data_IF_383966916421
#
_entry.id   IF_383966916421
#
_cell.length_a   1.000
_cell.length_b   1.000
_cell.length_c   1.000
_cell.angle_alpha   90.00
_cell.angle_beta   90.00
_cell.angle_gamma   90.00
#
_symmetry.space_group_name_H-M   'P 1'
#
loop_
_entity.id
_entity.type
_entity.pdbx_description
1 polymer ?
#
# COMPACT_ATOMS: atom_id res chain seq x y z
N UNK A 1 -2.56 -20.16 -4.28
CA UNK A 1 -1.83 -18.50 -4.10
C UNK A 1 -1.44 -18.59 -3.12
N UNK A 2 -3.03 -18.39 -1.84
CA UNK A 2 -3.22 -18.16 -1.04
C UNK A 2 -2.36 -19.23 0.31
N UNK A 3 -2.44 -20.69 0.40
CA UNK A 3 -1.73 -21.50 0.92
C UNK A 3 -0.21 -21.58 0.67
N UNK A 4 0.01 -20.86 -0.63
CA UNK A 4 1.85 -20.80 -0.98
C UNK A 4 2.10 -19.69 0.07
N UNK A 5 1.24 -18.50 0.11
CA UNK A 5 1.76 -17.28 1.28
C UNK A 5 1.65 -17.74 2.49
N UNK A 6 1.07 -18.76 2.84
CA UNK A 6 0.81 -19.67 4.32
C UNK A 6 2.30 -20.12 4.65
N UNK A 7 2.52 -21.19 3.31
CA UNK A 7 3.91 -22.01 3.65
C UNK A 7 5.07 -20.75 3.69
N UNK A 8 5.15 -19.77 2.98
CA UNK A 8 5.71 -19.33 3.46
C UNK A 8 6.23 -18.41 4.38
N UNK A 9 5.15 -17.85 4.77
CA UNK A 9 4.69 -16.83 6.46
C UNK A 9 5.39 -17.70 7.19
N UNK A 10 4.92 -19.00 7.27
CA UNK A 10 5.74 -20.40 8.32
C UNK A 10 7.76 -20.47 8.09
N UNK A 11 7.93 -20.53 7.05
CA UNK A 11 9.15 -20.16 6.58
C UNK A 11 10.01 -18.95 7.34
N UNK A 12 9.51 -17.61 7.68
CA UNK A 12 9.50 -16.21 8.19
C UNK A 12 9.53 -16.60 10.08
N UNK A 13 8.30 -17.48 10.18
CA UNK A 13 7.96 -17.69 11.60
C UNK A 13 9.04 -18.62 12.30
N UNK A 14 10.00 -19.46 11.52
CA UNK A 14 10.44 -20.61 12.27
C UNK A 14 12.05 -19.63 11.97
N UNK A 15 12.15 -19.01 10.92
CA UNK A 15 13.41 -18.02 11.32
C UNK A 15 13.42 -17.43 12.36
N UNK A 16 12.39 -16.58 12.77
CA UNK A 16 12.07 -15.69 13.56
C UNK A 16 12.35 -16.43 15.24
N UNK A 17 12.01 -17.72 15.24
CA UNK A 17 12.09 -19.17 16.34
C UNK A 17 13.40 -19.29 16.47
N UNK A 18 14.23 -19.47 15.00
CA UNK A 18 15.77 -20.52 15.36
C UNK A 18 16.19 -19.24 15.65
N UNK A 19 15.98 -17.84 15.51
CA UNK A 19 16.85 -17.10 15.29
C UNK A 19 16.90 -16.09 17.02
N UNK A 20 15.92 -16.61 18.04
CA UNK A 20 15.51 -16.24 19.03
C UNK A 20 14.85 -14.86 19.09
N UNK A 21 14.48 -14.48 17.94
CA UNK A 21 13.45 -12.76 18.03
C UNK A 21 12.26 -13.38 18.06
N UNK A 22 11.56 -14.51 18.04
CA UNK A 22 10.52 -14.47 18.18
C UNK A 22 9.53 -13.86 19.47
N UNK A 23 10.45 -13.52 21.13
CA UNK A 23 9.67 -12.88 21.69
C UNK A 23 9.83 -11.82 22.15
N UNK A 24 10.79 -10.94 20.97
CA UNK A 24 10.80 -9.63 20.73
C UNK A 24 10.54 -8.90 19.75
N UNK A 25 9.35 -9.56 18.93
CA UNK A 25 8.75 -9.60 17.81
C UNK A 25 7.57 -8.87 17.84
N UNK A 26 6.91 -7.67 17.23
CA UNK A 26 5.50 -7.89 16.86
C UNK A 26 5.49 -7.87 15.21
N UNK A 27 4.52 -9.27 15.38
CA UNK A 27 4.06 -9.83 13.63
C UNK A 27 2.46 -8.97 13.70
N UNK A 28 2.47 -7.95 12.29
CA UNK A 28 0.74 -8.09 11.99
C UNK A 28 1.03 -8.70 10.76
N UNK A 29 -0.34 -9.36 10.82
CA UNK A 29 -0.72 -9.84 8.88
C UNK A 29 -2.10 -9.33 8.65
N UNK A 30 -1.46 -8.88 7.24
CA UNK A 30 -3.02 -8.04 6.98
C UNK A 30 -3.07 -7.83 5.37
N UNK A 31 -4.29 -7.78 5.28
CA UNK A 31 -4.53 -7.80 3.20
C UNK A 31 -4.43 -6.38 3.24
N UNK A 32 -4.71 -5.72 2.10
CA UNK A 32 -4.63 -4.28 1.90
C UNK A 32 -6.04 -4.17 1.17
N UNK A 33 -6.93 -4.93 0.88
CA UNK A 33 -7.88 -4.81 0.40
C UNK A 33 -8.63 -6.68 0.17
N UNK A 34 -9.72 -6.94 0.21
CA UNK A 34 -10.37 -7.74 0.00
C UNK A 34 -10.28 -7.97 -1.86
N UNK A 35 -11.34 -8.77 -1.87
CA UNK A 35 -11.55 -9.14 -3.57
C UNK A 35 -12.52 -10.34 -4.10
N UNK A 36 -12.93 -9.70 -4.92
CA UNK A 36 -13.97 -10.33 -5.61
C UNK A 36 -14.12 -11.42 -6.89
N UNK A 37 -14.73 -12.76 -7.18
CA UNK A 37 -14.47 -13.55 -7.38
C UNK A 37 -15.38 -13.82 -8.78
N UNK A 38 -16.53 -13.07 -8.59
CA UNK A 38 -17.73 -12.74 -10.08
C UNK A 38 -19.11 -12.55 -8.78
N UNK A 39 -17.96 -12.53 -7.60
CA UNK A 39 -19.09 -11.47 -6.73
C UNK A 39 -20.05 -10.05 -7.39
N UNK A 40 -21.08 -9.80 -7.51
CA UNK A 40 -21.63 -8.54 -7.59
C UNK A 40 -21.75 -8.75 -9.34
N UNK A 41 -21.15 -9.81 -10.06
CA UNK A 41 -20.91 -9.44 -10.96
C UNK A 41 -19.64 -9.28 -11.60
N UNK A 42 -18.53 -8.77 -10.61
CA UNK A 42 -17.49 -8.01 -10.85
C UNK A 42 -16.07 -9.14 -10.32
N UNK A 43 -14.79 -8.59 -11.17
CA UNK A 43 -13.84 -9.34 -10.86
C UNK A 43 -12.79 -7.80 -10.06
N UNK A 44 -12.23 -8.36 -8.66
CA UNK A 44 -10.86 -7.17 -8.36
C UNK A 44 -12.37 -6.72 -7.22
N UNK A 45 -11.47 -5.20 -6.81
CA UNK A 45 -11.45 -4.21 -5.05
C UNK A 45 -11.69 -3.03 -5.95
N UNK A 46 -13.06 -2.85 -6.86
CA UNK A 46 -12.94 -1.38 -8.11
C UNK A 46 -14.22 -1.28 -6.77
N UNK A 47 -14.79 -1.66 -5.37
CA UNK A 47 -16.29 -0.76 -4.87
C UNK A 47 -15.70 -0.75 -3.35
N UNK A 48 -17.21 -0.37 -2.89
CA UNK A 48 -16.80 0.16 -1.32
C UNK A 48 -17.78 -0.78 -0.86
N UNK A 49 -17.87 -2.28 -1.44
CA UNK A 49 -18.74 -3.62 -0.31
C UNK A 49 -17.79 -3.70 0.37
N UNK A 50 -18.17 -4.75 1.36
CA UNK A 50 -17.61 -5.04 2.75
C UNK A 50 -16.54 -6.37 1.99
N UNK A 51 -16.75 -6.92 0.51
CA UNK A 51 -16.19 -7.84 -0.17
C UNK A 51 -14.56 -7.23 -0.69
N UNK A 52 -14.82 -6.02 -0.80
CA UNK A 52 -13.94 -5.13 -1.02
C UNK A 52 -12.89 -4.86 0.02
N UNK A 53 -13.43 -4.01 0.66
CA UNK A 53 -13.38 -3.48 2.16
C UNK A 53 -12.68 -3.71 3.51
N UNK A 54 -13.17 -5.50 3.58
CA UNK A 54 -12.89 -5.79 4.57
C UNK A 54 -11.50 -6.86 4.41
N UNK A 55 -10.73 -7.15 4.76
CA UNK A 55 -9.20 -7.47 4.61
C UNK A 55 -9.10 -8.24 5.99
N UNK A 56 -8.00 -9.13 6.09
CA UNK A 56 -7.88 -10.02 7.05
C UNK A 56 -7.10 -9.04 8.42
N UNK A 57 -6.63 -9.10 9.17
CA UNK A 57 -5.54 -8.33 10.09
C UNK A 57 -5.83 -9.25 11.51
N UNK A 58 -4.79 -9.89 11.40
CA UNK A 58 -3.74 -10.36 12.95
C UNK A 58 -2.73 -9.61 13.31
N UNK A 59 -2.74 -9.57 14.80
CA UNK A 59 -1.54 -9.22 15.32
C UNK A 59 -0.84 -10.34 16.68
N UNK A 60 -0.09 -10.44 16.71
CA UNK A 60 1.06 -11.44 17.24
C UNK A 60 2.04 -10.45 17.72
N UNK A 61 1.82 -9.97 19.48
CA UNK A 61 3.31 -9.21 20.35
C UNK A 61 3.09 -10.29 21.28
N UNK A 62 4.82 -10.18 22.06
CA UNK A 62 5.28 -10.57 22.94
C UNK A 62 4.57 -10.95 24.30
N UNK A 63 4.30 -11.64 24.99
CA UNK A 63 3.48 -11.37 26.24
C UNK A 63 1.91 -11.20 26.19
N UNK A 64 1.69 -10.98 24.65
CA UNK A 64 0.09 -11.14 24.30
C UNK A 64 -0.88 -11.48 25.50
N UNK A 65 -1.54 -11.08 26.12
CA UNK A 65 -2.69 -12.12 27.34
C UNK A 65 -3.98 -12.59 26.70
N UNK A 66 -4.59 -12.01 25.50
CA UNK A 66 -5.71 -12.31 24.95
C UNK A 66 -4.94 -13.51 23.40
N UNK A 67 -3.92 -13.73 23.27
CA UNK A 67 -3.44 -15.04 22.33
C UNK A 67 -5.00 -15.82 21.53
N UNK A 68 -4.87 -15.58 20.47
CA UNK A 68 -5.99 -16.57 19.79
C UNK A 68 -7.17 -16.31 20.19
N UNK A 69 -7.25 -15.03 20.54
CA UNK A 69 -8.99 -14.32 20.75
C UNK A 69 -9.75 -13.22 19.53
N UNK A 70 -10.65 -13.32 19.29
CA UNK A 70 -11.21 -12.57 18.38
C UNK A 70 -11.93 -11.52 18.86
N UNK A 71 -11.89 -10.50 18.05
CA UNK A 71 -12.94 -9.61 18.23
C UNK A 71 -14.01 -8.70 16.96
N UNK A 72 -14.74 -8.37 17.12
CA UNK A 72 -16.06 -7.33 16.21
C UNK A 72 -15.53 -6.47 16.76
N UNK A 73 -15.30 -5.69 16.86
CA UNK A 73 -14.39 -4.32 17.12
C UNK A 73 -14.22 -3.45 15.68
N UNK A 74 -14.70 -2.50 15.52
CA UNK A 74 -14.73 -1.70 14.20
C UNK A 74 -13.04 -1.26 14.19
N UNK A 75 -12.12 -1.74 13.12
CA UNK A 75 -10.80 -0.94 13.15
C UNK A 75 -11.19 -0.80 11.44
N UNK A 76 -9.81 0.41 11.33
CA UNK A 76 -9.19 0.61 10.21
C UNK A 76 -7.59 0.43 9.81
N UNK A 77 -7.46 0.14 8.57
CA UNK A 77 -5.95 0.37 8.32
C UNK A 77 -4.96 1.16 8.54
N UNK A 78 -5.50 2.56 9.33
CA UNK A 78 -5.05 3.84 9.90
C UNK A 78 -4.41 3.64 10.94
N UNK A 79 -5.01 2.53 11.91
CA UNK A 79 -5.07 2.06 13.07
C UNK A 79 -3.51 1.16 13.00
N UNK A 80 -3.57 0.84 12.23
CA UNK A 80 -2.00 -0.03 12.68
C UNK A 80 -0.34 0.47 12.94
N UNK A 81 -0.64 1.66 12.33
CA UNK A 81 0.63 2.92 12.55
C UNK A 81 0.79 3.14 14.28
N UNK A 82 -0.09 3.65 14.59
CA UNK A 82 -0.61 4.15 16.00
C UNK A 82 -0.61 2.81 16.86
N UNK A 83 -1.49 1.60 16.28
CA UNK A 83 -0.90 0.72 17.32
C UNK A 83 0.34 -0.07 17.78
N UNK A 84 1.22 0.03 16.48
CA UNK A 84 2.74 -0.25 16.62
C UNK A 84 3.65 0.38 17.16
N UNK A 85 2.99 1.98 17.36
CA UNK A 85 4.04 2.82 17.83
C UNK A 85 3.49 2.72 19.36
N UNK A 86 2.59 2.39 19.56
CA UNK A 86 1.79 1.87 20.82
C UNK A 86 2.47 0.90 21.75
N UNK A 87 2.23 -0.34 21.56
CA UNK A 87 3.17 -1.67 21.50
C UNK A 87 4.85 -1.37 21.63
N UNK A 88 5.24 -0.50 20.83
CA UNK A 88 6.80 -0.55 21.16
C UNK A 88 7.03 0.23 21.77
N UNK A 89 6.16 1.33 22.63
CA UNK A 89 7.00 2.14 23.54
C UNK A 89 7.20 3.47 22.18
N UNK A 90 6.80 3.73 21.33
CA UNK A 90 7.24 5.13 20.94
C UNK A 90 6.38 5.79 20.65
N UNK A 91 6.57 7.27 20.41
CA UNK A 91 5.52 8.60 20.87
C UNK A 91 4.31 8.03 19.85
N UNK A 92 3.36 8.69 20.33
CA UNK A 92 2.03 8.83 19.42
C UNK A 92 2.22 9.42 17.93
N UNK A 93 1.82 8.79 16.92
CA UNK A 93 1.99 9.75 15.70
C UNK A 93 0.81 10.68 15.36
N UNK A 94 0.87 11.30 14.90
CA UNK A 94 -0.03 12.53 14.48
C UNK A 94 -0.70 11.55 13.52
N UNK A 95 -1.87 10.96 13.75
CA UNK A 95 -2.49 10.30 11.80
C UNK A 95 -4.06 10.34 12.57
N UNK A 96 -4.83 10.03 11.51
CA UNK A 96 -6.17 9.69 11.77
C UNK A 96 -6.45 8.74 12.99
N UNK A 97 -5.63 7.64 12.81
CA UNK A 97 -6.04 6.11 13.34
C UNK A 97 -5.85 6.76 15.22
N UNK A 98 -6.29 5.41 15.62
CA UNK A 98 -6.33 5.13 17.15
C UNK A 98 -5.63 3.79 17.08
N UNK A 99 -4.90 3.43 18.01
CA UNK A 99 -4.35 2.56 18.79
C UNK A 99 -5.59 1.21 19.20
N UNK A 100 -4.76 0.08 18.64
CA UNK A 100 -6.16 -0.59 18.45
C UNK A 100 -5.37 -1.66 20.09
N UNK A 101 -4.32 -1.14 20.76
CA UNK A 101 -4.06 -1.99 22.24
C UNK A 101 -5.14 -2.19 22.87
N UNK A 102 -5.48 -1.67 23.48
CA UNK A 102 -7.27 -1.47 24.27
C UNK A 102 -8.52 -2.71 23.23
N UNK A 103 -8.18 -2.83 22.57
CA UNK A 103 -9.25 -4.34 21.54
C UNK A 103 -8.06 -5.60 21.89
N UNK A 104 -6.61 -5.13 21.62
CA UNK A 104 -5.94 -6.49 21.88
C UNK A 104 -5.76 -6.90 23.31
N UNK A 105 -5.76 -6.12 24.35
CA UNK A 105 -5.90 -6.56 25.72
C UNK A 105 -7.46 -6.75 26.54
N UNK A 106 -8.41 -6.30 25.34
CA UNK A 106 -9.62 -6.69 25.89
C UNK A 106 -10.53 -6.45 24.49
N UNK A 107 -10.35 -8.05 23.77
CA UNK A 107 -11.52 -7.95 22.15
C UNK A 107 -13.12 -7.99 22.53
N UNK A 108 -13.43 -7.42 23.42
CA UNK A 108 -14.96 -7.07 23.72
C UNK A 108 -14.90 -5.09 23.62
N UNK A 109 -14.08 -4.29 23.78
CA UNK A 109 -13.55 -2.82 24.07
C UNK A 109 -13.76 -2.96 22.56
N UNK A 110 -14.72 -1.81 22.20
CA UNK A 110 -14.70 -0.76 21.27
C UNK A 110 -13.91 0.52 20.80
N UNK A 111 -13.40 0.48 19.81
CA UNK A 111 -12.25 1.60 19.84
C UNK A 111 -12.77 3.15 18.85
N UNK A 112 -14.02 2.75 17.92
CA UNK A 112 -14.84 3.29 17.41
C UNK A 112 -16.00 2.43 16.75
N UNK A 113 -17.07 3.92 16.96
CA UNK A 113 -18.15 3.45 16.22
C UNK A 113 -18.52 3.27 15.20
N UNK A 114 -17.36 3.54 14.01
CA UNK A 114 -18.28 3.34 12.66
C UNK A 114 -16.37 2.86 11.95
N UNK A 115 -16.30 2.07 10.89
CA UNK A 115 -15.37 1.98 10.43
C UNK A 115 -15.42 3.05 8.72
N UNK A 116 -14.16 3.49 8.08
CA UNK A 116 -14.87 4.08 6.54
C UNK A 116 -14.10 3.44 5.37
N UNK A 117 -14.55 3.93 4.43
CA UNK A 117 -13.80 3.57 2.94
C UNK A 117 -13.75 4.45 2.49
N UNK A 118 -12.94 4.58 1.24
CA UNK A 118 -13.36 5.70 0.23
C UNK A 118 -13.04 4.94 -0.93
N UNK A 119 -13.70 5.15 -1.93
CA UNK A 119 -13.27 4.64 -3.34
C UNK A 119 -14.12 5.65 -4.71
N UNK A 120 -13.06 5.80 -5.40
CA UNK A 120 -13.81 6.62 -6.58
C UNK A 120 -14.53 5.96 -7.60
N UNK A 121 -15.39 7.06 -8.34
CA UNK A 121 -16.34 6.55 -9.65
C UNK A 121 -16.76 8.00 -10.51
N UNK A 122 -16.75 7.49 -11.47
CA UNK A 122 -17.24 8.16 -12.96
C UNK A 122 -19.00 8.37 -12.73
N UNK A 123 -19.40 9.59 -12.65
CA UNK A 123 -20.74 9.87 -12.22
C UNK A 123 -21.32 11.01 -13.39
N UNK A 124 -21.68 10.87 -14.25
CA UNK A 124 -22.64 11.35 -15.79
C UNK A 124 -23.21 12.88 -15.02
N UNK A 125 -23.79 12.59 -13.72
CA UNK A 125 -24.59 13.65 -13.66
C UNK A 125 -23.48 14.70 -12.52
N UNK A 126 -22.41 14.62 -12.06
CA UNK A 126 -21.43 15.49 -11.53
C UNK A 126 -20.45 16.01 -12.46
N UNK A 127 -20.26 17.44 -12.35
CA UNK A 127 -19.25 17.86 -13.07
C UNK A 127 -18.05 17.15 -13.03
N UNK A 128 -17.49 17.55 -14.52
CA UNK A 128 -16.16 17.05 -14.67
C UNK A 128 -15.14 17.87 -14.06
N UNK A 129 -13.91 16.80 -13.52
CA UNK A 129 -12.86 17.61 -13.11
C UNK A 129 -12.22 18.23 -14.12
N UNK A 130 -11.55 19.24 -14.21
CA UNK A 130 -10.70 19.47 -15.12
C UNK A 130 -8.95 19.23 -15.21
N UNK A 131 -8.57 18.81 -13.73
CA UNK A 131 -7.67 17.72 -13.69
C UNK A 131 -7.37 17.00 -12.86
N UNK A 132 -7.38 15.51 -13.04
CA UNK A 132 -7.73 14.26 -12.50
C UNK A 132 -7.24 14.21 -11.13
N UNK A 133 -8.53 14.01 -10.26
CA UNK A 133 -8.28 13.35 -8.91
C UNK A 133 -7.57 12.07 -8.99
N UNK A 134 -7.09 11.26 -10.14
CA UNK A 134 -6.85 9.93 -9.77
C UNK A 134 -6.29 9.82 -11.56
N UNK A 135 -5.15 9.06 -11.72
CA UNK A 135 -4.65 8.59 -12.72
C UNK A 135 -5.39 7.75 -13.81
N UNK A 136 -6.16 9.39 -14.58
CA UNK A 136 -7.21 8.22 -15.33
C UNK A 136 -8.20 9.27 -15.54
N UNK A 137 -8.57 10.32 -14.62
CA UNK A 137 -9.04 11.61 -15.00
C UNK A 137 -10.46 11.62 -15.48
N UNK A 138 -11.51 11.11 -14.82
CA UNK A 138 -12.86 10.57 -15.26
C UNK A 138 -13.52 10.72 -13.67
N UNK A 139 -12.57 9.95 -12.34
CA UNK A 139 -13.79 9.95 -11.83
C UNK A 139 -13.96 11.38 -10.80
N UNK A 140 -15.01 11.84 -10.65
CA UNK A 140 -15.72 13.21 -10.35
C UNK A 140 -16.88 13.05 -9.13
N UNK A 141 -16.65 11.80 -8.36
CA UNK A 141 -17.54 11.38 -7.20
C UNK A 141 -16.54 10.61 -6.41
N UNK A 142 -16.65 10.67 -4.93
CA UNK A 142 -16.04 9.86 -4.07
C UNK A 142 -17.46 8.89 -3.55
N UNK A 143 -17.18 8.09 -3.08
CA UNK A 143 -18.11 7.26 -2.36
C UNK A 143 -17.67 7.23 -0.89
N UNK A 144 -17.94 7.68 -0.42
CA UNK A 144 -17.91 7.52 1.13
C UNK A 144 -18.68 6.44 2.16
N UNK A 145 -17.52 4.99 2.13
CA UNK A 145 -18.58 4.17 2.47
C UNK A 145 -18.37 4.64 4.42
N UNK A 146 -19.33 4.39 5.00
CA UNK A 146 -19.48 4.08 6.58
C UNK A 146 -19.90 3.05 6.99
N UNK A 147 -19.53 2.34 7.55
CA UNK A 147 -19.63 1.10 8.48
C UNK A 147 -19.95 1.05 9.90
N UNK A 148 -20.80 0.71 10.27
CA UNK A 148 -21.45 0.08 12.21
C UNK A 148 -21.38 -1.51 12.03
N UNK A 149 -21.70 -1.90 13.28
CA UNK A 149 -21.68 -3.23 13.26
C UNK A 149 -22.87 -4.05 12.24
N UNK A 150 -23.96 -3.16 11.91
CA UNK A 150 -24.87 -3.43 11.06
C UNK A 150 -25.09 -2.90 9.76
N UNK A 151 -25.09 -2.05 9.59
CA UNK A 151 -25.60 -0.97 8.65
C UNK A 151 -24.18 -0.64 7.74
N UNK A 152 -24.12 -0.68 6.59
CA UNK A 152 -23.04 0.15 5.93
C UNK A 152 -23.66 1.29 5.02
N UNK A 153 -23.34 2.52 4.77
CA UNK A 153 -23.95 3.69 4.60
C UNK A 153 -22.93 4.21 3.37
N UNK A 154 -23.46 3.74 2.41
CA UNK A 154 -22.08 4.85 1.14
C UNK A 154 -22.93 6.05 0.42
N UNK A 155 -22.17 7.11 0.72
CA UNK A 155 -22.61 8.52 0.27
C UNK A 155 -21.36 8.75 -0.71
N UNK A 156 -22.00 8.93 -2.34
CA UNK A 156 -21.19 9.40 -3.43
C UNK A 156 -21.56 10.79 -3.41
N UNK A 157 -20.45 11.18 -3.33
CA UNK A 157 -20.07 13.13 -3.16
C UNK A 157 -19.22 13.43 -4.38
N UNK A 158 -19.90 14.50 -5.09
CA UNK A 158 -18.95 15.12 -6.16
C UNK A 158 -18.05 15.76 -5.14
N UNK A 159 -16.93 15.67 -6.10
CA UNK A 159 -15.34 16.14 -5.62
C UNK A 159 -15.42 17.90 -6.26
N UNK A 160 -15.84 18.07 -6.76
CA UNK A 160 -16.44 19.41 -7.02
C UNK A 160 -17.15 20.50 -6.11
N UNK A 161 -18.53 19.66 -6.12
CA UNK A 161 -19.50 20.69 -5.83
C UNK A 161 -20.16 20.27 -4.27
N UNK A 162 -19.26 18.87 -3.83
CA UNK A 162 -19.61 18.21 -2.73
C UNK A 162 -21.06 17.75 -2.65
N UNK A 163 -22.01 17.75 -3.50
CA UNK A 163 -23.18 17.41 -3.69
C UNK A 163 -23.25 15.60 -3.71
N UNK A 164 -24.43 15.40 -2.98
CA UNK A 164 -24.75 13.74 -2.39
C UNK A 164 -25.52 13.70 -4.06
N UNK A 165 -24.72 12.93 -5.02
CA UNK A 165 -25.48 12.35 -5.94
C UNK A 165 -26.44 10.80 -6.31
N UNK A 166 -25.86 10.04 -5.09
CA UNK A 166 -25.96 9.07 -4.99
C UNK A 166 -25.89 7.97 -3.68
N UNK A 167 -26.71 7.69 -2.98
CA UNK A 167 -26.91 6.73 -1.93
C UNK A 167 -27.32 5.06 -1.81
N UNK A 168 -26.47 4.85 -1.08
CA UNK A 168 -26.85 3.36 -0.72
C UNK A 168 -26.59 3.06 0.56
N UNK A 169 -27.63 1.87 1.01
CA UNK A 169 -27.78 1.23 2.00
C UNK A 169 -27.78 0.15 2.25
N UNK A 170 -26.56 -0.90 3.43
CA UNK A 170 -27.41 -2.28 3.01
C UNK A 170 -26.95 -2.61 4.75
N UNK A 171 -27.86 -3.77 4.61
CA UNK A 171 -27.79 -4.52 6.04
C UNK A 171 -26.54 -6.09 6.10
N UNK A 172 -25.49 -5.48 6.25
CA UNK A 172 -24.53 -6.41 6.53
C UNK A 172 -25.15 -8.04 7.86
N UNK A 173 -26.17 -7.97 8.66
CA UNK A 173 -26.03 -8.63 9.42
C UNK A 173 -27.49 -9.85 9.17
N UNK A 174 -28.56 -9.48 8.03
CA UNK A 174 -29.30 -9.75 7.30
C UNK A 174 -28.84 -10.31 6.06
N UNK A 175 -28.14 -9.50 5.36
CA UNK A 175 -27.92 -9.65 4.36
C UNK A 175 -26.09 -9.43 3.44
N UNK A 176 -25.41 -10.11 4.43
CA UNK A 176 -24.19 -9.71 3.82
C UNK A 176 -23.41 -9.86 2.40
N UNK A 177 -23.88 -10.32 1.73
CA UNK A 177 -23.96 -9.98 0.25
C UNK A 177 -24.33 -8.74 -0.25
N UNK A 178 -24.80 -7.99 0.04
CA UNK A 178 -25.08 -6.62 -0.19
C UNK A 178 -26.04 -6.52 -1.04
N UNK A 179 -27.01 -7.21 -0.86
CA UNK A 179 -27.63 -8.16 -3.12
C UNK A 179 -28.31 -6.74 -3.52
N UNK A 180 -29.02 -5.93 -2.29
CA UNK A 180 -31.03 -4.92 -2.59
C UNK A 180 -29.79 -3.59 -1.95
N UNK A 181 -29.97 -2.63 -2.70
CA UNK A 181 -29.67 -1.18 -1.92
C UNK A 181 -31.38 -0.27 -1.18
N UNK A 182 -30.91 -0.40 0.18
CA UNK A 182 -32.16 -0.24 1.04
C UNK A 182 -32.57 1.07 1.22
N UNK A 183 -31.79 2.15 0.34
CA UNK A 183 -31.65 3.49 0.57
C UNK A 183 -32.64 4.16 0.33
N UNK A 184 -33.91 3.53 -0.54
CA UNK A 184 -34.89 4.37 -0.69
C UNK A 184 -36.10 3.72 0.41
N UNK A 185 -36.01 2.92 1.40
CA UNK A 185 -37.05 2.53 1.97
C UNK A 185 -36.71 3.72 3.33
N UNK A 186 -38.44 3.99 3.52
CA UNK A 186 -38.58 5.41 4.02
C UNK A 186 -38.39 4.77 5.71
N UNK A 187 -38.62 3.74 6.07
CA UNK A 187 -38.37 3.01 7.44
C UNK A 187 -36.85 3.18 7.95
N UNK A 188 -35.59 3.63 6.73
CA UNK A 188 -34.46 3.39 6.87
C UNK A 188 -33.82 4.86 6.97
N UNK A 189 -35.00 6.15 7.23
CA UNK A 189 -34.27 7.19 6.68
C UNK A 189 -33.66 7.85 8.14
N UNK A 190 -33.89 7.28 9.27
CA UNK A 190 -33.36 7.71 10.52
C UNK A 190 -32.25 6.75 10.88
N UNK A 191 -31.90 5.88 9.87
CA UNK A 191 -30.18 5.18 9.89
C UNK A 191 -29.15 6.34 8.69
N UNK A 192 -29.59 6.44 7.52
CA UNK A 192 -29.25 7.31 6.91
C UNK A 192 -28.41 8.48 7.45
N UNK A 193 -29.61 9.23 8.68
CA UNK A 193 -29.80 10.09 9.25
C UNK A 193 -28.25 10.61 10.18
N UNK A 194 -28.55 9.43 10.83
CA UNK A 194 -27.98 8.88 12.14
C UNK A 194 -25.99 8.75 11.34
N UNK A 195 -26.02 7.97 10.39
CA UNK A 195 -24.22 7.33 9.97
C UNK A 195 -24.24 8.82 9.01
N UNK A 196 -24.94 9.40 8.25
CA UNK A 196 -24.26 10.37 7.47
C UNK A 196 -23.74 11.35 8.60
N UNK A 197 -24.25 11.32 9.66
CA UNK A 197 -23.20 12.45 10.76
C UNK A 197 -21.65 12.48 10.45
N UNK A 198 -21.32 11.13 10.44
CA UNK A 198 -19.60 10.38 10.16
C UNK A 198 -19.25 10.56 8.57
N UNK A 199 -19.98 11.17 8.19
CA UNK A 199 -19.41 11.92 6.71
C UNK A 199 -18.35 12.67 6.87
N UNK A 200 -17.42 12.65 6.51
CA UNK A 200 -15.93 13.99 5.85
C UNK A 200 -16.39 15.57 5.86
N UNK A 201 -15.82 16.25 6.50
CA UNK A 201 -16.07 17.24 5.85
C UNK A 201 -16.01 17.93 4.44
N UNK A 202 -16.25 18.97 3.69
CA UNK A 202 -16.57 18.78 2.36
C UNK A 202 -14.82 18.63 1.77
N UNK A 203 -14.98 18.21 0.83
CA UNK A 203 -13.35 18.06 -0.16
C UNK A 203 -13.02 19.06 -0.30
N UNK A 204 -11.56 20.29 0.06
CA UNK A 204 -12.07 21.22 -0.73
C UNK A 204 -11.49 21.51 -2.23
N UNK A 205 -11.86 22.21 -2.67
CA UNK A 205 -11.46 22.02 -4.58
C UNK A 205 -9.91 21.80 -4.66
N UNK A 206 -9.69 21.17 -5.44
CA UNK A 206 -8.28 20.90 -5.79
C UNK A 206 -7.44 22.78 -6.49
N UNK A 207 -6.78 23.17 -5.62
CA UNK A 207 -6.39 24.63 -5.67
C UNK A 207 -5.74 24.82 -7.22
N UNK A 208 -6.93 25.80 -7.98
CA UNK A 208 -6.35 25.84 -9.10
C UNK A 208 -5.16 26.40 -9.77
N UNK A 209 -4.37 26.81 -8.38
CA UNK A 209 -3.36 27.16 -8.55
C UNK A 209 -2.28 26.56 -7.99
N UNK A 210 -2.38 25.06 -7.60
CA UNK A 210 -1.29 24.23 -7.17
C UNK A 210 -0.45 24.01 -8.61
N UNK A 211 1.07 24.21 -8.18
CA UNK A 211 1.74 23.73 -8.71
C UNK A 211 2.50 22.13 -8.85
N UNK A 212 2.08 21.53 -10.04
CA UNK A 212 2.68 20.46 -10.20
C UNK A 212 3.88 20.09 -9.77
N UNK A 213 4.29 18.92 -8.56
CA UNK A 213 5.31 18.54 -8.28
C UNK A 213 5.99 17.37 -8.52
N UNK A 214 6.47 17.37 -9.60
CA UNK A 214 7.46 15.95 -10.55
C UNK A 214 7.67 15.76 -11.34
N UNK A 215 8.24 16.17 -12.51
CA UNK A 215 8.71 15.80 -13.45
C UNK A 215 8.77 14.24 -14.12
N UNK A 216 8.26 13.02 -14.07
CA UNK A 216 7.99 12.33 -14.33
C UNK A 216 6.84 11.71 -14.79
N UNK A 217 6.67 10.91 -16.43
CA UNK A 217 5.69 10.43 -16.87
C UNK A 217 4.79 9.42 -16.60
N UNK A 218 5.11 9.31 -15.03
CA UNK A 218 4.18 8.21 -14.58
C UNK A 218 4.02 8.80 -12.43
N UNK A 219 2.89 9.27 -12.24
CA UNK A 219 2.66 9.91 -10.84
C UNK A 219 2.62 11.41 -10.80
N UNK A 220 1.54 12.15 -10.59
CA UNK A 220 1.44 13.40 -10.39
C UNK A 220 1.09 13.34 -8.63
N UNK A 221 1.70 14.15 -7.84
CA UNK A 221 1.53 13.96 -6.45
C UNK A 221 0.80 15.81 -6.65
N UNK A 222 -0.37 16.11 -5.97
CA UNK A 222 -0.57 17.35 -5.95
C UNK A 222 -0.03 17.78 -4.61
N UNK A 223 0.67 18.92 -4.53
CA UNK A 223 1.19 19.86 -3.22
C UNK A 223 -0.06 20.34 -2.99
N UNK A 224 -0.67 20.22 -1.72
CA UNK A 224 -1.34 20.94 -0.98
C UNK A 224 -0.75 22.11 0.15
N UNK A 225 -0.39 22.90 0.39
CA UNK A 225 0.44 23.21 1.38
C UNK A 225 -0.51 23.93 2.35
N UNK A 226 0.50 22.34 3.28
CA UNK A 226 1.05 23.21 4.33
C UNK A 226 2.43 22.76 4.88
N UNK A 227 2.77 24.67 5.09
CA UNK A 227 4.33 24.61 4.99
C UNK A 227 4.66 24.01 6.42
N UNK A 228 5.11 22.74 6.70
CA UNK A 228 5.98 22.02 7.38
C UNK A 228 7.34 22.66 6.86
N UNK A 229 8.18 23.46 7.23
CA UNK A 229 9.67 23.23 7.08
C UNK A 229 9.84 22.39 8.13
N UNK A 230 9.84 20.77 7.50
CA UNK A 230 10.30 19.57 7.84
C UNK A 230 10.25 18.19 7.14
N UNK A 231 11.23 17.67 6.24
CA UNK A 231 11.06 16.76 5.19
C UNK A 231 10.82 15.22 6.02
N UNK A 232 9.41 14.49 6.68
CA UNK A 232 8.99 13.88 7.24
C UNK A 232 8.44 12.60 6.40
N UNK A 233 9.10 11.96 5.94
CA UNK A 233 8.19 10.59 5.09
C UNK A 233 8.46 9.93 6.65
N UNK A 234 7.28 9.07 5.99
CA UNK A 234 7.23 7.97 7.46
C UNK A 234 7.74 7.14 7.82
N UNK A 235 9.63 7.22 7.07
CA UNK A 235 10.75 6.72 7.80
C UNK A 235 11.70 8.14 8.48
N UNK A 236 11.61 8.59 9.42
CA UNK A 236 12.71 9.59 9.94
C UNK A 236 13.31 10.32 9.44
N UNK A 237 13.72 11.38 9.08
CA UNK A 237 14.35 12.51 8.76
C UNK A 237 15.36 12.58 10.30
N UNK A 238 16.37 12.16 9.95
CA UNK A 238 17.66 12.44 11.04
C UNK A 238 18.58 13.44 10.24
N UNK A 239 18.79 14.41 11.93
CA UNK A 239 19.41 15.82 11.99
C UNK A 239 20.79 16.06 11.64
N UNK A 240 21.83 16.99 11.51
CA UNK A 240 22.85 17.13 11.49
C UNK A 240 23.40 16.39 13.06
N UNK A 241 24.21 15.12 13.40
CA UNK A 241 25.12 14.81 14.02
C UNK A 241 25.41 13.72 14.15
N UNK A 242 25.06 12.77 12.71
CA UNK A 242 26.04 11.47 12.23
C UNK A 242 25.67 10.23 11.86
N UNK A 243 25.62 9.72 10.94
CA UNK A 243 25.84 8.79 10.69
C UNK A 243 24.90 7.19 10.90
N UNK A 244 24.03 6.30 10.08
CA UNK A 244 25.03 5.53 9.20
C UNK A 244 23.87 5.31 7.68
N UNK A 245 24.72 5.89 6.45
CA UNK A 245 24.17 5.77 5.13
C UNK A 245 23.39 4.11 4.86
N UNK A 246 22.19 4.02 4.71
CA UNK A 246 21.73 3.09 3.27
C UNK A 246 20.87 3.63 2.19
N UNK A 247 21.66 3.52 1.19
CA UNK A 247 21.25 4.13 0.16
C UNK A 247 19.21 3.43 -0.01
N UNK A 248 18.32 4.25 -0.61
CA UNK A 248 17.14 3.74 -0.94
C UNK A 248 17.48 3.00 -1.97
N UNK A 249 17.20 1.75 -2.29
CA UNK A 249 16.74 0.94 -3.60
C UNK A 249 16.15 1.46 -3.95
N UNK A 250 16.01 2.36 -5.02
CA UNK A 250 15.46 2.73 -6.60
C UNK A 250 14.88 1.22 -7.31
N UNK A 251 14.22 0.57 -6.79
CA UNK A 251 13.63 0.05 -7.90
C UNK A 251 12.86 0.66 -9.28
N UNK A 252 13.29 1.10 -9.91
CA UNK A 252 13.07 1.51 -10.99
C UNK A 252 12.82 -0.07 -12.30
N UNK A 253 11.37 -0.34 -12.58
CA UNK A 253 11.38 -1.35 -13.28
C UNK A 253 12.30 -1.42 -14.44
N UNK A 254 12.92 -2.57 -13.86
CA UNK A 254 14.40 -2.67 -15.07
C UNK A 254 13.37 -3.04 -16.69
N UNK A 255 13.64 -2.26 -17.22
CA UNK A 255 13.52 -1.92 -18.72
C UNK A 255 14.47 -3.51 -19.47
N UNK A 256 13.50 -4.66 -19.33
CA UNK A 256 14.17 -6.16 -19.91
C UNK A 256 14.98 -5.51 -21.23
N UNK A 257 16.26 -5.64 -21.76
CA UNK A 257 16.63 -4.95 -22.63
C UNK A 257 16.82 -6.71 -23.33
N UNK A 258 16.34 -6.28 -24.95
CA UNK A 258 16.40 -7.57 -25.74
C UNK A 258 17.64 -8.41 -25.68
N UNK A 259 18.00 -9.64 -26.20
CA UNK A 259 19.29 -10.07 -26.38
C UNK A 259 20.04 -9.33 -27.25
N UNK A 260 19.62 -8.74 -28.47
CA UNK A 260 20.61 -8.20 -29.09
C UNK A 260 20.84 -6.57 -28.06
N UNK A 261 20.43 -6.31 -27.38
CA UNK A 261 20.68 -4.85 -26.44
C UNK A 261 22.15 -5.41 -25.42
N UNK A 262 21.76 -6.66 -25.00
CA UNK A 262 22.48 -7.04 -24.18
C UNK A 262 23.89 -7.21 -24.50
N UNK A 263 23.89 -7.95 -26.16
CA UNK A 263 24.80 -8.14 -27.02
C UNK A 263 25.65 -6.99 -27.18
N UNK A 264 24.84 -5.92 -27.55
CA UNK A 264 25.55 -4.45 -28.02
C UNK A 264 26.22 -3.76 -26.55
N UNK A 265 25.45 -3.89 -25.47
CA UNK A 265 26.47 -3.76 -24.11
C UNK A 265 27.87 -4.66 -24.00
N UNK A 266 27.76 -5.93 -24.29
CA UNK A 266 28.30 -6.75 -23.85
C UNK A 266 29.59 -6.32 -24.63
N UNK A 267 29.55 -5.74 -25.75
CA UNK A 267 30.65 -5.30 -27.16
C UNK A 267 31.15 -3.84 -26.51
N UNK A 268 30.59 -3.01 -25.50
CA UNK A 268 30.77 -2.33 -24.98
C UNK A 268 31.97 -2.14 -23.89
N UNK A 269 31.55 -3.27 -23.12
CA UNK A 269 32.34 -3.67 -21.91
C UNK A 269 33.93 -4.65 -22.35
N UNK A 270 33.83 -5.26 -23.68
CA UNK A 270 34.50 -6.04 -24.35
C UNK A 270 35.59 -4.82 -24.84
N UNK A 271 36.76 -4.43 -23.81
CA UNK A 271 37.45 -3.10 -24.61
C UNK A 271 38.52 -3.75 -25.36
N UNK A 272 39.23 -4.27 -25.31
CA UNK A 272 40.11 -4.96 -25.97
C UNK A 272 39.77 -6.05 -27.10
N UNK A 273 38.09 -6.08 -27.55
CA UNK A 273 37.47 -6.92 -28.60
C UNK A 273 38.03 -8.57 -28.53
N UNK A 274 38.36 -9.32 -27.63
CA UNK A 274 38.84 -10.43 -27.72
C UNK A 274 37.68 -11.68 -27.24
N UNK A 275 36.35 -11.29 -27.36
CA UNK A 275 34.87 -11.90 -27.16
C UNK A 275 34.81 -12.10 -25.81
N UNK A 276 35.93 -11.62 -24.49
CA UNK A 276 35.52 -11.66 -22.76
C UNK A 276 35.71 -10.20 -22.43
N UNK A 277 34.67 -10.13 -20.92
CA UNK A 277 35.36 -9.31 -20.60
C UNK A 277 35.90 -9.57 -18.94
N UNK A 278 37.15 -8.86 -18.86
CA UNK A 278 37.94 -9.12 -17.43
C UNK A 278 37.43 -8.29 -16.53
N UNK A 279 37.82 -8.99 -15.47
CA UNK A 279 37.55 -8.13 -14.18
C UNK A 279 37.86 -6.85 -13.71
N UNK A 280 38.32 -6.44 -14.43
CA UNK A 280 39.32 -4.91 -15.19
C UNK A 280 38.40 -3.98 -16.14
N UNK A 281 37.87 -4.86 -16.95
CA UNK A 281 36.99 -3.82 -17.85
C UNK A 281 35.75 -4.01 -17.41
N UNK A 282 35.06 -5.10 -16.68
CA UNK A 282 33.82 -4.71 -15.96
C UNK A 282 33.62 -3.67 -15.31
N UNK A 283 34.90 -3.49 -14.36
CA UNK A 283 34.92 -2.67 -13.05
C UNK A 283 35.14 -1.19 -13.98
N UNK A 284 35.54 -1.09 -15.01
CA UNK A 284 36.10 0.16 -15.89
C UNK A 284 34.77 1.06 -16.08
N UNK A 285 33.61 -0.25 -16.72
CA UNK A 285 32.11 0.73 -17.50
C UNK A 285 31.27 0.80 -16.14
N UNK A 286 31.54 0.24 -14.96
CA UNK A 286 30.81 0.71 -13.86
C UNK A 286 31.09 1.36 -12.48
N UNK A 287 31.56 2.85 -13.04
CA UNK A 287 31.94 3.61 -11.67
C UNK A 287 31.44 3.86 -10.99
N UNK A 288 29.99 4.33 -10.59
CA UNK A 288 29.33 4.71 -9.56
C UNK A 288 29.65 3.84 -8.84
N UNK A 289 29.67 2.48 -8.39
CA UNK A 289 30.00 1.71 -7.24
C UNK A 289 30.74 0.36 -7.46
N UNK A 290 32.22 0.54 -7.08
CA UNK A 290 32.91 -0.01 -7.49
C UNK A 290 33.49 -1.44 -6.36
N UNK A 291 32.59 -0.84 -5.08
CA UNK A 291 32.14 -2.35 -4.06
C UNK A 291 31.33 -3.05 -4.35
N UNK A 292 30.28 -2.39 -4.89
CA UNK A 292 29.07 -3.03 -5.80
C UNK A 292 29.08 -3.86 -6.42
N UNK A 293 30.24 -3.28 -7.96
CA UNK A 293 29.90 -4.01 -8.80
C UNK A 293 31.34 -5.46 -8.78
N UNK A 294 32.53 -5.28 -7.97
CA UNK A 294 33.25 -6.47 -7.52
C UNK A 294 32.27 -7.26 -7.26
N UNK A 295 31.74 -6.85 -5.71
CA UNK A 295 30.24 -8.18 -5.56
C UNK A 295 29.87 -9.10 -6.72
N UNK A 296 29.28 -8.00 -7.70
CA UNK A 296 28.36 -8.57 -8.94
C UNK A 296 29.17 -9.24 -9.96
N UNK A 297 30.45 -9.18 -10.04
CA UNK A 297 30.89 -10.11 -10.94
C UNK A 297 31.04 -11.66 -10.79
N UNK A 298 30.95 -12.03 -9.82
CA UNK A 298 30.68 -13.31 -9.01
C UNK A 298 29.44 -14.36 -9.75
N UNK A 299 28.68 -13.25 -9.90
CA UNK A 299 27.06 -13.78 -11.01
C UNK A 299 27.16 -13.24 -12.22
N UNK A 300 28.04 -13.14 -12.88
CA UNK A 300 28.39 -13.01 -13.79
C UNK A 300 29.61 -13.61 -14.98
N UNK A 301 30.17 -14.38 -14.11
CA UNK A 301 31.24 -15.33 -14.21
C UNK A 301 30.69 -16.42 -13.56
N UNK A 302 30.26 -17.17 -14.59
CA UNK A 302 29.52 -18.02 -13.94
C UNK A 302 29.91 -19.74 -13.84
N UNK A 303 30.81 -19.79 -14.74
CA UNK A 303 32.07 -20.59 -14.97
C UNK A 303 33.15 -20.60 -14.54
N UNK A 304 33.79 -19.68 -13.03
CA UNK A 304 34.37 -19.02 -12.28
C UNK A 304 35.72 -19.38 -13.07
N UNK A 305 35.47 -19.01 -14.67
CA UNK A 305 36.83 -18.85 -15.26
C UNK A 305 37.36 -17.66 -15.23
N UNK A 306 37.24 -16.55 -14.21
CA UNK A 306 37.81 -15.37 -14.39
C UNK A 306 37.34 -14.30 -15.45
N UNK A 307 36.65 -14.63 -16.57
CA UNK A 307 36.60 -13.80 -17.71
C UNK A 307 34.66 -14.22 -17.68
N UNK A 308 34.14 -13.28 -18.34
CA UNK A 308 32.44 -13.37 -18.58
C UNK A 308 32.43 -13.25 -20.39
N UNK A 309 31.77 -14.18 -20.52
CA UNK A 309 31.23 -14.50 -21.97
C UNK A 309 30.21 -14.10 -22.17
N UNK A 310 30.00 -13.47 -23.64
CA UNK A 310 28.71 -13.07 -24.14
C UNK A 310 27.35 -14.33 -23.47
N UNK A 311 27.40 -14.91 -23.47
CA UNK A 311 26.36 -16.04 -23.39
C UNK A 311 25.90 -15.76 -21.29
N UNK A 312 26.78 -15.52 -20.98
CA UNK A 312 26.96 -15.53 -19.66
C UNK A 312 26.44 -14.21 -19.02
N UNK A 313 27.07 -13.27 -19.76
CA UNK A 313 26.63 -11.62 -19.81
C UNK A 313 25.32 -11.54 -20.47
N UNK A 314 24.62 -12.53 -21.04
CA UNK A 314 23.05 -12.09 -21.37
C UNK A 314 22.42 -12.59 -20.62
N UNK A 315 22.80 -13.92 -19.78
CA UNK A 315 22.25 -14.71 -19.30
C UNK A 315 22.11 -14.63 -18.14
N UNK A 316 22.83 -13.38 -17.43
CA UNK A 316 23.04 -13.08 -16.12
C UNK A 316 22.12 -11.51 -15.92
N UNK A 317 21.86 -10.63 -17.19
CA UNK A 317 20.82 -9.81 -17.77
C UNK A 317 19.67 -10.16 -17.80
N UNK A 318 19.31 -11.31 -18.03
CA UNK A 318 18.04 -11.43 -18.70
C UNK A 318 17.06 -12.49 -17.22
N UNK A 319 17.68 -12.33 -16.33
CA UNK A 319 17.37 -12.93 -15.23
C UNK A 319 16.87 -11.83 -14.07
#
# INVERSE_FOLDING_TARGET
AISYTDANLGIVLDALEKEGLADSTVIVLWGDHGWKLGDHQEWGKHTNFETDTRAPLIFSYPNMKNANAKSDSLVEFVDVYPTLADLCGLPKPDTDGVSLRPVLENPTVKVKEVAMSQYPKVNKEAPALKDGFIKGGKCNVMGYSIRDERWRLILWRGIEDNKIYDTELYDEVNAPTEPVNLANKAENKAVIERLSKFLPPPITPPDPNAKVIGKGKKNKLVDTAAKSKDEDTMFGGVDAKGSVTAEPATTTPAVVKTPEQLSADFKKADANKDGKVTKEEFLAVRKKDQAKAEKSFVRYDADKSGDVSEAEWIKANTK
#
